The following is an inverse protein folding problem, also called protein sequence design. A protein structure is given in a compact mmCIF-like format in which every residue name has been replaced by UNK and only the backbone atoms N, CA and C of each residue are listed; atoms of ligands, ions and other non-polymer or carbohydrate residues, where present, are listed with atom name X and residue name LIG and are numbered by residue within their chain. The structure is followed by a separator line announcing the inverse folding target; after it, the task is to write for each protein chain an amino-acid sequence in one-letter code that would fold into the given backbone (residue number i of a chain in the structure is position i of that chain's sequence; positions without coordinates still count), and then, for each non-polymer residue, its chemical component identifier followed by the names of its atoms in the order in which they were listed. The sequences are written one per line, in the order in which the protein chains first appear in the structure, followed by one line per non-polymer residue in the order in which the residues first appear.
data_IF_320084017493
#
_entry.id   IF_320084017493
#
_cell.length_a   1.000
_cell.length_b   1.000
_cell.length_c   1.000
_cell.angle_alpha   90.00
_cell.angle_beta   90.00
_cell.angle_gamma   90.00
#
_symmetry.space_group_name_H-M   'P 1'
#
loop_
_entity.id
_entity.type
_entity.pdbx_description
1 polymer ?
#
# COMPACT_ATOMS: atom_id res chain seq x y z
N UNK A 1 16.22 9.27 -21.78
CA UNK A 1 15.23 9.92 -21.15
C UNK A 1 14.82 9.91 -19.93
N UNK A 2 15.14 10.56 -19.02
CA UNK A 2 15.20 10.94 -17.51
C UNK A 2 14.22 10.78 -16.62
N UNK A 3 13.57 9.66 -16.23
CA UNK A 3 12.38 9.40 -15.29
C UNK A 3 12.45 10.09 -14.28
N UNK A 4 12.45 11.22 -14.21
CA UNK A 4 11.56 12.18 -12.81
C UNK A 4 10.00 11.62 -12.21
N UNK A 5 10.12 10.61 -11.64
CA UNK A 5 8.96 11.36 -11.18
C UNK A 5 8.37 9.74 -9.88
N UNK A 6 9.05 8.98 -9.42
CA UNK A 6 9.11 8.14 -8.20
C UNK A 6 9.60 8.35 -7.14
N UNK A 7 8.20 8.86 -6.51
CA UNK A 7 8.85 8.81 -4.78
C UNK A 7 8.83 8.03 -4.13
N UNK A 8 10.05 7.39 -4.02
CA UNK A 8 9.54 5.81 -3.10
C UNK A 8 9.02 6.85 -1.58
N UNK A 9 8.03 6.54 -1.40
CA UNK A 9 7.55 6.76 0.04
C UNK A 9 7.65 6.42 0.97
N UNK A 10 9.17 5.20 0.95
CA UNK A 10 9.69 4.66 2.21
C UNK A 10 11.26 5.40 2.19
N UNK A 11 12.00 5.89 1.41
CA UNK A 11 12.89 6.21 0.86
C UNK A 11 13.32 7.79 0.78
N UNK A 12 12.24 8.56 0.83
CA UNK A 12 12.24 9.71 0.09
C UNK A 12 12.75 10.64 1.42
N UNK A 13 14.08 10.83 1.66
CA UNK A 13 14.88 11.90 2.56
C UNK A 13 14.65 13.07 1.85
N UNK A 14 14.12 13.20 0.85
CA UNK A 14 13.71 14.42 -0.31
C UNK A 14 12.74 15.09 -0.32
N UNK A 15 11.32 14.82 0.37
CA UNK A 15 10.00 15.33 0.52
C UNK A 15 10.07 15.71 2.69
N UNK A 16 10.83 16.76 2.71
CA UNK A 16 10.85 17.39 3.88
C UNK A 16 9.68 18.33 3.89
N UNK A 17 8.34 18.01 3.38
CA UNK A 17 7.16 18.78 3.40
C UNK A 17 7.59 18.47 5.41
N UNK A 18 7.37 20.04 5.68
CA UNK A 18 7.19 20.21 6.96
C UNK A 18 5.72 19.91 7.31
N UNK A 19 4.92 19.18 6.78
CA UNK A 19 3.90 18.70 6.99
C UNK A 19 3.83 17.54 7.91
N UNK A 20 4.58 16.76 7.74
CA UNK A 20 4.40 15.50 8.64
C UNK A 20 5.11 15.60 10.14
N UNK A 21 3.17 15.73 10.80
CA UNK A 21 3.62 15.98 11.90
C UNK A 21 4.55 14.67 13.00
N UNK A 22 4.99 13.46 12.06
CA UNK A 22 5.73 12.30 12.22
C UNK A 22 7.25 12.31 12.00
N UNK A 23 8.22 11.47 12.77
CA UNK A 23 9.76 11.70 12.24
C UNK A 23 9.59 10.44 12.42
N UNK A 24 10.39 9.45 11.42
CA UNK A 24 11.19 8.46 11.41
C UNK A 24 12.54 8.74 12.14
N UNK A 25 12.47 7.65 13.69
CA UNK A 25 13.64 7.90 14.43
C UNK A 25 14.95 7.39 13.73
N UNK A 26 14.88 6.27 12.74
CA UNK A 26 15.81 5.52 12.43
C UNK A 26 15.38 4.85 11.38
N UNK A 27 15.91 4.53 10.05
CA UNK A 27 15.90 3.52 9.02
C UNK A 27 14.61 2.32 9.32
N UNK A 28 13.46 2.17 8.22
CA UNK A 28 12.87 1.23 8.46
C UNK A 28 13.56 -0.39 8.19
N UNK A 29 12.96 -1.06 9.76
CA UNK A 29 14.08 -2.78 9.78
C UNK A 29 13.05 -3.58 8.66
N UNK A 30 13.68 -4.01 8.05
CA UNK A 30 13.18 -5.44 7.36
C UNK A 30 13.26 -6.44 8.29
N UNK A 31 11.53 -7.16 9.14
CA UNK A 31 11.94 -8.34 10.22
C UNK A 31 11.45 -9.68 9.26
N UNK A 32 11.01 -9.98 8.40
CA UNK A 32 10.47 -10.88 7.23
C UNK A 32 10.51 -10.51 5.88
N UNK A 33 11.13 -11.23 5.11
CA UNK A 33 10.90 -10.80 3.57
C UNK A 33 10.68 -12.67 3.24
N UNK A 34 9.36 -12.48 2.47
CA UNK A 34 9.20 -13.40 1.79
C UNK A 34 9.27 -13.12 0.27
N UNK A 35 8.27 -13.96 -0.36
CA UNK A 35 8.20 -14.31 -1.95
C UNK A 35 7.70 -12.95 -2.58
N UNK A 36 6.42 -12.29 -1.69
CA UNK A 36 5.22 -11.46 -2.02
C UNK A 36 5.36 -10.10 -1.74
N UNK A 37 5.96 -10.26 -0.21
CA UNK A 37 5.69 -9.40 0.53
C UNK A 37 6.89 -9.83 1.71
N UNK A 38 7.32 -8.17 2.00
CA UNK A 38 8.26 -8.32 2.96
C UNK A 38 7.41 -7.19 4.60
N UNK A 39 7.68 -7.64 5.84
CA UNK A 39 7.41 -7.14 6.83
C UNK A 39 8.52 -6.18 7.21
N UNK A 40 7.91 -5.01 8.26
CA UNK A 40 8.89 -3.74 8.50
C UNK A 40 8.53 -3.30 9.67
N UNK A 41 9.41 -3.10 10.28
CA UNK A 41 9.10 -2.44 11.83
C UNK A 41 10.00 -0.70 11.71
N UNK A 42 9.37 -0.31 11.77
CA UNK A 42 9.65 1.49 11.49
C UNK A 42 9.16 1.74 13.30
N UNK A 43 10.11 2.89 13.69
CA UNK A 43 10.01 3.20 15.02
C UNK A 43 10.33 5.12 14.48
N UNK A 44 9.19 5.71 15.06
CA UNK A 44 8.80 7.38 14.93
C UNK A 44 8.34 7.67 15.84
N UNK A 45 8.40 9.14 16.24
CA UNK A 45 7.98 10.08 16.94
C UNK A 45 7.15 11.26 16.71
N UNK A 46 6.18 11.80 17.42
CA UNK A 46 6.14 12.93 16.62
C UNK A 46 7.20 14.33 16.57
N UNK A 47 6.90 15.28 16.35
CA UNK A 47 8.31 15.86 15.60
C UNK A 47 8.70 16.67 17.36
N UNK A 48 7.72 17.61 17.81
CA UNK A 48 7.62 18.07 18.83
C UNK A 48 7.90 17.13 20.31
N UNK A 49 7.66 16.20 20.14
CA UNK A 49 7.17 15.16 21.33
C UNK A 49 8.44 13.96 21.37
N UNK A 50 8.71 14.03 22.60
CA UNK A 50 10.02 12.98 23.14
C UNK A 50 9.66 10.87 22.94
N UNK A 51 8.55 10.98 22.66
CA UNK A 51 7.90 9.63 23.24
C UNK A 51 7.76 8.89 21.41
N UNK A 52 9.06 8.34 21.80
CA UNK A 52 9.05 6.75 20.80
C UNK A 52 7.78 5.82 20.26
N UNK A 53 7.39 5.50 19.41
CA UNK A 53 6.76 4.30 18.80
C UNK A 53 7.52 3.78 17.81
N UNK A 54 6.71 2.04 17.95
CA UNK A 54 6.93 1.50 16.78
C UNK A 54 5.84 1.21 16.02
N UNK A 55 5.79 0.94 14.74
CA UNK A 55 4.86 0.08 14.01
C UNK A 55 5.35 -0.31 13.43
N UNK A 56 4.82 -1.68 13.46
CA UNK A 56 4.86 -2.89 12.74
C UNK A 56 4.07 -3.04 11.18
N UNK A 57 4.70 -2.93 9.83
CA UNK A 57 3.88 -3.15 8.37
C UNK A 57 4.27 -3.68 7.99
N UNK A 58 2.88 -3.93 6.56
CA UNK A 58 3.29 -5.13 5.81
C UNK A 58 2.94 -4.59 4.27
N UNK A 59 4.48 -4.94 3.63
CA UNK A 59 4.27 -4.10 1.92
C UNK A 59 3.91 -5.49 0.98
N UNK A 60 4.08 -5.06 -0.15
CA UNK A 60 3.91 -5.92 -1.36
C UNK A 60 5.28 -5.73 -1.63
N UNK A 61 5.88 -6.55 -2.72
CA UNK A 61 7.30 -6.67 -3.02
C UNK A 61 7.18 -5.64 -4.06
N UNK A 62 7.23 -4.52 -4.18
CA UNK A 62 7.09 -3.31 -5.48
C UNK A 62 7.85 -3.62 -6.43
N UNK A 63 6.94 -3.43 -7.99
CA UNK A 63 6.95 -3.84 -9.42
C UNK A 63 7.88 -2.41 -9.45
N UNK A 64 7.41 -1.12 -8.64
CA UNK A 64 7.77 0.19 -9.40
C UNK A 64 7.46 1.00 -8.53
N UNK A 65 8.65 2.18 -8.52
CA UNK A 65 8.81 3.26 -7.29
C UNK A 65 7.46 4.09 -8.35
N UNK A 66 6.46 5.18 -6.93
CA UNK A 66 5.81 5.58 -7.43
C UNK A 66 4.25 5.33 -8.11
N UNK A 67 4.34 4.16 -8.21
CA UNK A 67 2.74 3.55 -8.77
C UNK A 67 2.12 2.95 -7.67
N UNK A 68 0.53 3.20 -7.74
CA UNK A 68 -0.44 2.43 -6.80
C UNK A 68 -0.19 0.73 -7.05
N UNK A 69 -0.36 -0.09 -6.05
CA UNK A 69 0.08 -1.45 -6.08
C UNK A 69 -0.99 -2.60 -7.25
N UNK A 70 -2.15 -1.98 -6.99
CA UNK A 70 -3.30 -2.42 -7.29
C UNK A 70 -4.41 -1.72 -8.15
N UNK A 71 -5.22 -1.54 -8.83
CA UNK A 71 -6.25 -1.33 -8.85
C UNK A 71 -7.47 -2.15 -8.50
N UNK A 72 -8.98 -1.45 -8.29
CA UNK A 72 -10.23 -1.95 -8.42
C UNK A 72 -10.74 -1.46 -9.17
N UNK A 73 -11.99 -2.01 -9.89
CA UNK A 73 -12.48 -1.88 -11.10
C UNK A 73 -13.69 -1.93 -10.65
N UNK A 74 -14.53 -0.35 -10.47
CA UNK A 74 -15.98 -0.26 -10.08
C UNK A 74 -16.72 -0.42 -11.92
N UNK A 75 -17.20 -1.63 -12.01
CA UNK A 75 -17.82 -2.15 -13.42
C UNK A 75 -18.83 -1.38 -13.32
N UNK A 76 -19.76 -0.68 -14.09
CA UNK A 76 -21.10 -0.51 -14.25
C UNK A 76 -21.97 -1.48 -15.59
N UNK A 77 -22.55 -2.36 -15.94
CA UNK A 77 -23.68 -2.78 -16.98
C UNK A 77 -25.12 -2.57 -17.16
N UNK A 78 -24.64 -1.80 -18.55
CA UNK A 78 -26.06 -1.24 -18.39
C UNK A 78 -26.98 -2.51 -19.35
N UNK A 79 -28.06 -2.66 -19.05
CA UNK A 79 -29.10 -3.85 -19.77
C UNK A 79 -30.15 -3.32 -19.20
N UNK A 80 -30.86 -3.65 -20.56
CA UNK A 80 -32.82 -3.57 -20.37
C UNK A 80 -32.95 -2.16 -20.04
N UNK A 81 -32.32 -1.14 -19.70
CA UNK A 81 -32.54 -0.10 -18.98
C UNK A 81 -32.67 0.00 -17.28
N UNK A 82 -31.83 -0.76 -16.96
CA UNK A 82 -30.91 -1.12 -15.53
C UNK A 82 -29.77 -1.05 -15.34
N UNK A 83 -28.98 -0.46 -14.39
CA UNK A 83 -27.73 -0.52 -13.98
C UNK A 83 -27.32 -1.61 -13.39
N UNK A 84 -26.22 -2.40 -13.56
CA UNK A 84 -25.67 -3.80 -12.52
C UNK A 84 -24.46 -3.45 -12.35
N UNK A 85 -24.10 -3.25 -11.45
CA UNK A 85 -23.01 -3.80 -10.35
C UNK A 85 -22.02 -5.35 -11.20
N UNK A 86 -20.75 -5.09 -11.51
CA UNK A 86 -20.37 -6.99 -11.48
C UNK A 86 -19.21 -6.72 -10.71
N UNK A 87 -19.35 -8.32 -10.34
CA UNK A 87 -18.35 -8.04 -9.50
C UNK A 87 -17.93 -9.91 -9.71
N UNK A 88 -16.89 -10.53 -9.06
CA UNK A 88 -16.23 -11.77 -9.16
C UNK A 88 -16.29 -12.31 -8.20
N UNK A 89 -16.65 -13.49 -7.99
CA UNK A 89 -16.25 -14.91 -6.68
C UNK A 89 -15.24 -15.25 -6.94
N UNK A 90 -14.68 -15.54 -6.15
CA UNK A 90 -12.70 -16.18 -5.97
C UNK A 90 -12.76 -16.75 -4.65
N UNK A 91 -11.55 -17.61 -4.60
CA UNK A 91 -11.30 -18.41 -3.72
C UNK A 91 -10.06 -17.49 -3.01
N UNK A 92 -10.10 -16.96 -1.84
CA UNK A 92 -9.08 -16.42 -1.09
C UNK A 92 -8.46 -16.73 -0.09
N UNK A 93 -7.15 -17.59 -0.39
CA UNK A 93 -5.78 -18.32 0.75
C UNK A 93 -6.01 -17.81 1.82
N UNK A 94 -5.77 -16.27 1.96
CA UNK A 94 -5.48 -15.51 3.32
C UNK A 94 -6.99 -15.60 4.06
N UNK A 95 -8.17 -15.91 3.42
CA UNK A 95 -8.91 -15.25 3.95
C UNK A 95 -9.86 -17.29 4.44
N UNK A 96 -9.02 -17.96 3.45
CA UNK A 96 -9.44 -19.71 3.37
C UNK A 96 -10.83 -20.03 3.26
N UNK A 97 -11.43 -19.12 2.00
CA UNK A 97 -12.64 -19.39 1.40
C UNK A 97 -13.23 -18.39 0.09
N UNK A 98 -14.16 -18.22 -0.12
CA UNK A 98 -14.63 -17.94 -1.40
C UNK A 98 -15.16 -16.36 -0.92
N UNK A 99 -14.69 -15.10 -1.30
CA UNK A 99 -14.65 -13.79 -1.64
C UNK A 99 -15.70 -13.66 -2.51
N UNK A 100 -16.78 -12.27 -2.44
CA UNK A 100 -17.28 -12.19 -3.35
C UNK A 100 -16.85 -10.28 -3.56
N UNK A 101 -16.13 -9.63 -4.77
CA UNK A 101 -15.13 -8.46 -4.33
C UNK A 101 -15.57 -7.83 -5.89
N UNK A 102 -15.34 -6.50 -6.23
CA UNK A 102 -15.24 -6.15 -7.42
C UNK A 102 -13.99 -6.40 -8.06
N UNK A 103 -13.92 -6.34 -9.28
CA UNK A 103 -12.65 -7.27 -9.95
C UNK A 103 -11.26 -6.17 -9.57
N UNK A 104 -10.15 -6.70 -9.65
CA UNK A 104 -8.89 -6.26 -9.11
C UNK A 104 -7.77 -6.82 -9.25
N UNK A 105 -7.03 -6.11 -9.56
CA UNK A 105 -5.61 -6.60 -9.99
C UNK A 105 -4.53 -5.26 -9.82
N UNK A 106 -3.08 -6.13 -9.85
CA UNK A 106 -1.80 -5.64 -9.82
C UNK A 106 -1.36 -5.01 -11.60
#
# INVERSE_FOLDING_TARGET
MNQKGAIDLCTSTTVLSNECPFQLVDQPNVVYRGQWTKTIKTRYRQREGETEKVCESIHRKAPTAGRPHCVEVITILHKGGNDYFVFIKEYRIPMNGYCFEFPAGN
#
